data_IF_618966995868
#
_entry.id   IF_618966995868
#
_cell.length_a   1.000
_cell.length_b   1.000
_cell.length_c   1.000
_cell.angle_alpha   90.00
_cell.angle_beta   90.00
_cell.angle_gamma   90.00
#
_symmetry.space_group_name_H-M   'P 1'
#
loop_
_entity.id
_entity.type
_entity.pdbx_description
1 polymer ?
#
# COMPACT_ATOMS: atom_id res chain seq x y z
N UNK A 1 -5.02 -10.64 0.43
CA UNK A 1 -5.44 -10.44 1.84
C UNK A 1 -7.05 -10.79 2.32
N UNK A 2 -6.99 -11.52 3.51
CA UNK A 2 -7.75 -12.27 4.45
C UNK A 2 -8.52 -11.08 5.48
N UNK A 3 -9.87 -11.15 5.12
CA UNK A 3 -10.87 -10.66 5.98
C UNK A 3 -10.31 -9.96 7.51
N UNK A 4 -9.83 -11.08 7.97
CA UNK A 4 -9.25 -10.64 9.69
C UNK A 4 -8.03 -10.08 9.08
N UNK A 5 -7.27 -10.25 9.08
CA UNK A 5 -5.72 -9.38 8.44
C UNK A 5 -6.36 -7.47 8.08
N UNK A 6 -7.37 -7.83 7.20
CA UNK A 6 -7.88 -6.06 6.51
C UNK A 6 -8.64 -5.75 7.94
N UNK A 7 -9.12 -6.45 8.65
CA UNK A 7 -10.21 -5.72 10.11
C UNK A 7 -8.79 -4.86 11.06
N UNK A 8 -7.86 -6.03 11.22
CA UNK A 8 -7.02 -5.40 12.42
C UNK A 8 -5.91 -4.44 11.46
N UNK A 9 -5.89 -4.28 10.46
CA UNK A 9 -4.49 -3.20 9.29
C UNK A 9 -5.18 -2.23 8.87
N UNK A 10 -6.98 -2.27 9.14
CA UNK A 10 -7.31 -1.04 8.08
C UNK A 10 -6.89 0.11 8.40
N UNK A 11 -6.80 0.78 9.54
CA UNK A 11 -6.56 2.02 10.46
C UNK A 11 -4.90 2.00 9.72
N UNK A 12 -3.92 1.70 9.90
CA UNK A 12 -2.67 1.34 9.33
C UNK A 12 -2.55 1.49 7.83
N UNK A 13 -3.66 0.71 7.16
CA UNK A 13 -3.65 0.80 5.54
C UNK A 13 -4.47 2.41 4.97
N UNK A 14 -4.88 2.91 5.86
CA UNK A 14 -5.61 4.35 5.49
C UNK A 14 -4.25 5.11 5.41
N UNK A 15 -3.59 5.08 7.01
CA UNK A 15 -2.54 5.75 6.93
C UNK A 15 -1.66 5.85 5.59
N UNK A 16 -1.33 4.84 5.65
CA UNK A 16 -0.31 4.25 4.42
C UNK A 16 -0.96 4.73 2.93
N UNK A 17 -1.62 4.62 2.64
CA UNK A 17 -2.26 5.52 1.42
C UNK A 17 -1.92 6.62 1.54
N UNK A 18 -2.85 7.07 2.57
CA UNK A 18 -2.87 9.03 2.87
C UNK A 18 -1.30 9.35 2.44
N UNK A 19 -0.35 9.06 3.35
CA UNK A 19 1.35 8.69 2.94
C UNK A 19 1.57 8.68 1.46
N UNK A 20 1.29 7.72 0.63
CA UNK A 20 1.30 6.49 -0.54
C UNK A 20 0.68 8.23 -1.60
N UNK A 21 -0.53 8.35 -1.49
CA UNK A 21 -0.81 9.21 -2.03
C UNK A 21 -0.11 10.88 -2.21
N UNK A 22 -0.08 11.31 -0.95
CA UNK A 22 1.08 12.18 -0.46
C UNK A 22 2.25 12.68 -2.01
N UNK A 23 2.94 11.45 -0.93
CA UNK A 23 4.36 10.77 -2.35
C UNK A 23 4.16 11.14 -3.43
N UNK A 24 3.39 10.72 -4.24
CA UNK A 24 2.93 10.64 -5.46
C UNK A 24 2.50 11.67 -6.28
N UNK A 25 1.73 12.89 -4.90
CA UNK A 25 1.19 14.20 -5.68
C UNK A 25 2.01 14.85 -5.70
N UNK A 26 3.78 14.62 -4.82
CA UNK A 26 4.63 15.69 -4.55
C UNK A 26 5.85 14.79 -4.75
N UNK A 27 5.64 13.95 -6.05
CA UNK A 27 6.74 12.89 -6.22
C UNK A 27 8.15 14.06 -7.20
N UNK A 28 9.22 14.37 -6.98
CA UNK A 28 10.24 15.04 -7.15
C UNK A 28 11.28 13.90 -8.13
N UNK A 29 11.42 12.85 -7.54
CA UNK A 29 12.24 11.57 -8.09
C UNK A 29 13.51 12.21 -7.25
N UNK A 30 14.63 11.27 -7.38
CA UNK A 30 16.38 11.46 -6.90
C UNK A 30 16.89 12.57 -7.55
N UNK A 31 17.45 13.28 -6.90
CA UNK A 31 17.95 14.59 -7.10
C UNK A 31 19.33 14.20 -7.77
N UNK A 32 19.80 15.25 -8.43
CA UNK A 32 21.43 14.44 -8.99
C UNK A 32 22.48 14.83 -8.09
N UNK A 33 22.35 15.61 -7.08
CA UNK A 33 22.76 15.18 -5.33
C UNK A 33 22.88 14.00 -5.05
N UNK A 34 22.13 13.39 -4.78
CA UNK A 34 21.98 12.23 -4.30
C UNK A 34 22.04 11.33 -5.01
N UNK A 35 22.02 11.46 -6.35
CA UNK A 35 22.24 10.38 -7.20
C UNK A 35 24.07 10.44 -7.62
N UNK A 36 24.81 11.80 -7.43
CA UNK A 36 26.34 11.32 -7.12
C UNK A 36 26.50 11.12 -6.23
N UNK A 37 26.40 11.11 -4.95
CA UNK A 37 26.47 10.23 -3.28
C UNK A 37 26.34 9.35 -3.89
N UNK A 38 25.37 8.36 -4.27
CA UNK A 38 24.96 7.06 -4.44
C UNK A 38 26.10 6.70 -5.36
N UNK A 39 26.57 7.19 -6.20
CA UNK A 39 27.89 6.58 -7.32
C UNK A 39 29.26 6.53 -6.44
N UNK A 40 29.51 7.89 -5.74
CA UNK A 40 30.69 7.63 -4.63
C UNK A 40 30.43 6.58 -3.83
N UNK A 41 29.40 5.72 -3.96
CA UNK A 41 29.65 4.64 -2.69
C UNK A 41 28.99 3.53 -3.13
N UNK A 42 29.07 3.66 -4.67
CA UNK A 42 29.19 2.14 -5.31
C UNK A 42 30.06 1.59 -5.69
N UNK A 43 30.85 0.60 -5.05
CA UNK A 43 31.95 0.25 -5.21
C UNK A 43 32.30 -0.55 -6.88
N UNK A 44 33.08 0.19 -7.63
CA UNK A 44 32.92 -0.37 -8.79
C UNK A 44 34.51 -1.05 -8.67
N UNK A 45 34.02 -2.03 -8.76
CA UNK A 45 35.31 -3.40 -8.73
C UNK A 45 35.69 -3.50 -10.40
N UNK A 46 37.14 -2.85 -10.42
CA UNK A 46 37.70 -3.46 -11.41
C UNK A 46 37.73 -2.70 -12.66
N UNK A 47 38.04 -1.30 -12.81
CA UNK A 47 38.02 -1.17 -13.81
C UNK A 47 39.76 0.40 -13.89
N UNK A 48 39.94 -0.64 -14.65
CA UNK A 48 41.17 -0.04 -15.13
C UNK A 48 41.38 1.22 -16.11
N UNK A 49 41.73 2.34 -15.31
CA UNK A 49 41.86 3.72 -16.32
C UNK A 49 43.02 3.69 -17.05
N UNK A 50 42.51 3.52 -18.38
CA UNK A 50 43.46 3.73 -19.75
C UNK A 50 43.49 5.37 -20.04
N UNK A 51 44.57 6.09 -20.12
CA UNK A 51 44.60 7.82 -19.98
C UNK A 51 45.11 7.18 -21.39
N UNK A 52 44.15 7.37 -22.15
CA UNK A 52 44.06 8.45 -23.96
C UNK A 52 42.80 9.08 -24.27
N UNK A 53 43.14 10.53 -24.54
CA UNK A 53 42.26 11.42 -25.75
C UNK A 53 41.09 12.12 -24.94
N UNK A 54 41.44 13.56 -25.29
CA UNK A 54 40.78 14.60 -24.81
C UNK A 54 39.38 14.41 -24.91
N UNK A 55 38.60 14.62 -24.21
CA UNK A 55 36.72 14.75 -24.67
C UNK A 55 35.69 13.73 -26.03
N UNK A 56 35.15 13.12 -24.36
CA UNK A 56 33.85 12.32 -24.54
C UNK A 56 33.39 11.49 -23.23
N UNK A 57 34.65 11.20 -22.67
CA UNK A 57 34.59 10.21 -21.23
C UNK A 57 33.23 10.99 -20.55
N UNK A 58 33.66 12.20 -19.98
CA UNK A 58 32.49 13.32 -19.04
C UNK A 58 31.45 13.62 -19.37
N UNK A 59 31.02 13.45 -20.96
CA UNK A 59 30.01 13.76 -21.71
C UNK A 59 28.73 12.68 -21.19
N UNK A 60 30.10 11.54 -21.94
CA UNK A 60 29.00 9.76 -22.33
C UNK A 60 28.94 9.72 -20.35
N UNK A 61 29.71 9.80 -19.69
CA UNK A 61 29.45 9.45 -17.92
C UNK A 61 28.21 10.43 -17.34
N UNK A 62 27.97 11.85 -17.99
CA UNK A 62 26.85 12.18 -17.46
C UNK A 62 25.50 11.84 -18.09
N UNK A 63 25.36 11.68 -19.65
CA UNK A 63 23.96 11.01 -19.95
C UNK A 63 24.31 9.62 -19.50
N UNK A 64 24.96 8.65 -19.31
CA UNK A 64 24.69 7.76 -18.47
C UNK A 64 24.17 7.68 -16.90
N UNK A 65 24.60 8.81 -16.39
CA UNK A 65 24.01 9.46 -15.10
C UNK A 65 22.39 9.73 -14.86
N UNK A 66 22.29 10.54 -16.18
CA UNK A 66 20.62 11.35 -16.31
C UNK A 66 19.57 9.86 -16.84
N UNK A 67 19.90 9.07 -17.56
CA UNK A 67 19.69 7.77 -17.99
C UNK A 67 18.99 6.78 -16.61
N UNK A 68 20.44 6.62 -16.08
CA UNK A 68 19.97 5.45 -14.80
C UNK A 68 18.87 6.18 -13.60
N UNK A 69 19.05 7.54 -13.41
CA UNK A 69 18.29 8.55 -12.44
C UNK A 69 17.03 8.31 -13.49
N UNK A 70 16.87 8.90 -14.50
CA UNK A 70 15.53 8.61 -15.23
C UNK A 70 14.95 7.75 -14.33
N UNK A 71 15.60 6.20 -14.71
CA UNK A 71 14.71 4.47 -14.51
C UNK A 71 14.77 4.77 -13.38
N UNK A 72 15.47 4.88 -12.43
CA UNK A 72 15.12 4.79 -11.25
C UNK A 72 14.33 5.72 -10.76
N UNK A 73 14.18 6.80 -11.19
CA UNK A 73 13.04 7.52 -10.54
C UNK A 73 11.17 7.57 -11.11
N UNK A 74 11.68 6.57 -12.46
CA UNK A 74 10.33 5.97 -12.84
C UNK A 74 10.06 4.43 -12.15
N UNK A 75 10.66 3.65 -12.18
CA UNK A 75 10.69 3.00 -11.06
C UNK A 75 10.28 2.78 -9.76
N UNK A 76 10.65 4.07 -9.10
CA UNK A 76 10.31 4.25 -7.88
C UNK A 76 8.70 4.93 -7.59
N UNK A 77 8.44 5.66 -8.65
CA UNK A 77 7.16 6.16 -9.39
C UNK A 77 6.31 5.23 -9.09
N UNK A 78 6.54 3.81 -10.22
CA UNK A 78 5.84 2.68 -10.43
C UNK A 78 5.36 2.23 -9.30
N UNK A 79 6.27 2.05 -8.60
CA UNK A 79 6.70 1.40 -7.43
C UNK A 79 5.04 2.21 -6.04
N UNK A 80 5.49 3.31 -6.16
CA UNK A 80 4.46 4.00 -5.12
C UNK A 80 2.99 4.37 -5.40
N UNK A 81 2.85 4.23 -7.52
CA UNK A 81 1.71 4.30 -7.93
C UNK A 81 0.80 2.52 -7.81
N UNK A 82 1.99 1.77 -7.96
CA UNK A 82 1.18 0.46 -8.04
C UNK A 82 0.81 -0.05 -6.64
N UNK A 83 1.68 0.40 -5.14
CA UNK A 83 1.38 0.46 -4.06
C UNK A 83 0.05 1.37 -3.60
N UNK A 84 -0.22 2.89 -4.23
CA UNK A 84 -1.57 3.39 -4.06
C UNK A 84 -2.43 2.50 -4.26
N UNK A 85 -2.31 1.85 -5.80
CA UNK A 85 -3.47 1.58 -6.14
C UNK A 85 -3.90 0.73 -5.63
N UNK A 86 -2.83 -0.84 -4.92
CA UNK A 86 -3.71 -1.83 -4.23
C UNK A 86 -3.76 -1.37 -3.07
N UNK A 87 -3.74 -0.44 -2.42
CA UNK A 87 -4.12 0.09 -1.24
C UNK A 87 -5.60 0.50 -1.40
N UNK A 88 -5.88 1.36 -2.07
CA UNK A 88 -7.32 2.12 -2.67
C UNK A 88 -8.10 1.06 -2.88
N UNK A 89 -7.68 0.46 -3.88
CA UNK A 89 -8.94 -1.20 -4.13
C UNK A 89 -9.13 -2.04 -2.86
N UNK A 90 -8.07 -2.57 -2.02
CA UNK A 90 -8.32 -3.23 -0.57
C UNK A 90 -9.34 -2.37 0.48
N UNK A 91 -8.96 -1.17 0.21
CA UNK A 91 -9.85 -0.08 1.33
C UNK A 91 -11.52 -0.07 0.66
N UNK A 92 -11.15 0.13 -0.45
CA UNK A 92 -12.53 0.71 -1.00
C UNK A 92 -13.82 -1.32 -1.19
N UNK A 93 -12.49 -2.13 -1.05
CA UNK A 93 -13.73 -3.43 -1.23
C UNK A 93 -13.46 -3.91 0.53
N UNK A 94 -12.93 -3.46 1.23
CA UNK A 94 -13.16 -3.91 2.29
C UNK A 94 -14.92 -2.84 2.97
N UNK A 95 -14.40 -1.57 2.66
CA UNK A 95 -15.65 -0.69 3.20
C UNK A 95 -17.06 -1.07 2.40
N UNK A 96 -16.99 -1.31 1.08
CA UNK A 96 -18.14 -1.81 0.27
C UNK A 96 -18.47 -3.12 1.01
N UNK A 97 -17.56 -3.80 1.14
CA UNK A 97 -18.34 -5.62 1.87
C UNK A 97 -18.67 -5.04 3.08
N UNK A 98 -18.13 -4.71 4.21
CA UNK A 98 -18.96 -3.91 5.18
C UNK A 98 -20.09 -3.56 5.58
N UNK A 99 -20.19 -2.56 4.41
CA UNK A 99 -21.50 -2.41 3.74
C UNK A 99 -22.23 -2.90 3.73
N UNK A 100 -22.49 -4.05 2.84
CA UNK A 100 -23.03 -4.81 2.70
C UNK A 100 -23.44 -6.51 3.65
N UNK A 101 -23.32 -5.75 5.03
CA UNK A 101 -22.94 -6.60 6.17
C UNK A 101 -24.90 -6.75 6.84
N UNK A 102 -24.85 -8.29 7.20
CA UNK A 102 -26.31 -8.19 7.87
C UNK A 102 -26.66 -7.00 8.91
N UNK A 103 -27.70 -6.61 8.53
CA UNK A 103 -28.29 -5.70 10.33
C UNK A 103 -27.06 -4.88 10.43
N UNK A 104 -26.99 -4.53 11.90
CA UNK A 104 -25.78 -3.65 12.57
C UNK A 104 -24.55 -3.86 12.70
N UNK A 105 -24.35 -4.81 11.85
CA UNK A 105 -23.14 -5.07 11.95
C UNK A 105 -22.24 -4.21 11.09
N UNK A 106 -22.39 -3.47 9.64
CA UNK A 106 -21.62 -2.63 9.17
C UNK A 106 -21.32 -1.46 9.86
N UNK A 107 -22.13 -0.90 11.23
CA UNK A 107 -21.74 0.63 11.86
C UNK A 107 -20.98 -0.21 12.55
N UNK A 108 -21.14 -1.40 13.50
CA UNK A 108 -20.29 -2.48 14.57
C UNK A 108 -19.05 -2.23 14.17
N UNK A 109 -18.67 -2.84 13.26
CA UNK A 109 -17.79 -3.06 12.35
C UNK A 109 -16.85 -1.64 11.94
N UNK A 110 -17.36 -0.82 11.50
CA UNK A 110 -16.49 0.40 11.32
C UNK A 110 -16.35 0.97 12.56
N UNK A 111 -16.89 1.51 13.40
CA UNK A 111 -16.59 1.52 14.62
C UNK A 111 -15.28 0.75 15.46
N UNK A 112 -15.48 -0.38 15.48
CA UNK A 112 -14.05 -1.45 15.87
C UNK A 112 -13.19 -1.34 15.15
N UNK A 113 -13.10 -0.98 13.73
CA UNK A 113 -11.58 -0.47 12.64
C UNK A 113 -11.10 0.59 12.97
N UNK A 114 -11.83 1.62 13.06
CA UNK A 114 -11.56 2.88 13.21
C UNK A 114 -10.68 3.32 14.78
N UNK A 115 -11.46 2.60 15.65
CA UNK A 115 -10.60 2.43 16.97
C UNK A 115 -10.76 3.38 17.22
N UNK A 116 -11.59 4.56 17.22
CA UNK A 116 -11.83 5.89 17.83
C UNK A 116 -12.79 5.48 19.44
N UNK A 117 -13.35 4.73 19.42
CA UNK A 117 -14.15 4.30 20.22
C UNK A 117 -13.79 2.65 21.23
N UNK A 118 -13.64 2.91 22.73
CA UNK A 118 -13.43 1.69 23.61
C UNK A 118 -14.72 0.75 23.58
N UNK A 119 -14.24 -0.67 23.63
CA UNK A 119 -15.10 -1.55 23.59
C UNK A 119 -16.58 -1.63 24.38
N UNK A 120 -16.47 -0.51 25.42
CA UNK A 120 -17.12 -0.69 26.15
C UNK A 120 -18.28 0.95 25.42
N UNK A 121 -17.88 1.73 25.18
CA UNK A 121 -18.72 2.70 24.38
C UNK A 121 -19.36 2.41 23.26
N UNK A 122 -18.50 1.34 22.35
CA UNK A 122 -19.29 0.90 21.27
C UNK A 122 -20.51 -0.13 21.99
N UNK A 123 -20.13 -1.08 22.82
CA UNK A 123 -20.99 -2.12 23.46
C UNK A 123 -22.77 -0.75 24.31
N UNK A 124 -22.45 0.13 24.30
CA UNK A 124 -23.21 1.17 25.16
C UNK A 124 -23.76 1.59 23.39
N UNK A 125 -23.15 2.17 22.66
CA UNK A 125 -23.78 2.68 21.40
C UNK A 125 -24.31 2.07 20.92
N UNK A 126 -24.52 0.95 20.68
CA UNK A 126 -25.33 -0.61 20.27
C UNK A 126 -25.78 -1.12 21.29
N UNK A 127 -26.23 -0.79 22.38
CA UNK A 127 -27.42 -0.66 23.58
C UNK A 127 -26.96 -2.70 23.80
N UNK A 128 -25.63 -2.86 23.91
CA UNK A 128 -25.22 -4.32 23.99
C UNK A 128 -24.33 -4.54 24.96
N UNK A 129 -23.60 -5.92 25.27
CA UNK A 129 -23.00 -5.91 26.11
C UNK A 129 -21.49 -6.52 25.57
N UNK A 130 -20.07 -6.00 25.81
CA UNK A 130 -19.26 -6.23 25.18
C UNK A 130 -19.00 -7.50 24.28
N UNK A 131 -19.35 -8.65 25.67
CA UNK A 131 -19.80 -9.74 24.85
C UNK A 131 -20.27 -10.41 23.60
N UNK A 132 -21.41 -9.40 23.53
CA UNK A 132 -22.13 -9.00 22.04
C UNK A 132 -21.46 -8.57 20.98
N UNK A 133 -20.79 -7.51 21.67
CA UNK A 133 -19.63 -7.04 20.78
C UNK A 133 -18.98 -7.85 19.89
N UNK A 134 -18.43 -8.60 20.87
CA UNK A 134 -17.26 -9.86 20.44
C UNK A 134 -17.79 -10.65 19.33
N UNK A 135 -19.26 -11.01 19.56
CA UNK A 135 -20.32 -12.28 18.77
C UNK A 135 -20.15 -11.40 17.12
N UNK A 136 -20.69 -9.85 17.45
CA UNK A 136 -20.58 -9.52 15.96
C UNK A 136 -19.56 -9.53 15.42
N UNK A 137 -18.10 -8.75 15.99
CA UNK A 137 -17.13 -9.12 15.42
C UNK A 137 -16.95 -10.52 14.67
N UNK A 138 -17.00 -11.40 15.41
CA UNK A 138 -16.85 -12.92 14.67
C UNK A 138 -18.11 -13.09 13.42
N UNK A 139 -19.51 -13.08 14.10
CA UNK A 139 -19.77 -13.00 12.87
C UNK A 139 -19.45 -12.27 11.49
N UNK A 140 -19.18 -10.89 11.55
CA UNK A 140 -19.09 -9.87 10.62
C UNK A 140 -17.53 -10.63 9.81
N UNK A 141 -16.58 -11.30 10.53
CA UNK A 141 -15.33 -11.47 9.89
C UNK A 141 -15.90 -13.42 9.01
N UNK A 142 -16.99 -13.78 9.75
CA UNK A 142 -17.07 -14.66 8.53
C UNK A 142 -18.20 -14.33 7.51
N UNK A 143 -19.00 -13.33 7.38
CA UNK A 143 -19.50 -12.94 6.76
C UNK A 143 -18.38 -12.07 5.65
N UNK A 144 -17.52 -11.63 6.06
CA UNK A 144 -16.73 -11.03 5.24
C UNK A 144 -15.73 -11.51 4.15
N UNK A 145 -14.94 -13.17 5.09
CA UNK A 145 -14.55 -14.24 4.54
C UNK A 145 -14.95 -14.92 2.78
N UNK A 146 -16.59 -14.71 3.50
CA UNK A 146 -17.15 -15.29 2.02
C UNK A 146 -17.13 -14.53 1.01
N UNK A 147 -17.08 -13.25 1.13
CA UNK A 147 -17.33 -12.10 0.10
C UNK A 147 -15.35 -12.14 -0.47
N UNK A 148 -14.88 -12.18 0.05
CA UNK A 148 -13.60 -12.19 0.06
C UNK A 148 -12.61 -13.75 -0.84
N UNK A 149 -13.71 -14.94 -0.61
CA UNK A 149 -13.59 -15.90 -1.02
C UNK A 149 -14.48 -15.54 -2.95
N UNK A 150 -15.20 -14.87 -2.41
CA UNK A 150 -16.27 -14.53 -4.04
C UNK A 150 -15.20 -14.01 -4.81
N UNK A 151 -14.69 -13.01 -4.14
CA UNK A 151 -13.47 -12.07 -5.11
C UNK A 151 -12.54 -12.84 -5.54
N UNK A 152 -11.72 -14.08 -5.16
CA UNK A 152 -11.18 -15.00 -5.15
C UNK A 152 -11.12 -15.53 -6.72
N UNK A 153 -11.99 -16.28 -6.25
CA UNK A 153 -12.89 -17.02 -7.73
C UNK A 153 -12.90 -16.48 -8.71
N UNK A 154 -13.52 -15.15 -8.54
CA UNK A 154 -13.36 -14.48 -9.93
C UNK A 154 -11.96 -13.90 -10.47
N UNK A 155 -11.05 -13.41 -9.74
CA UNK A 155 -9.91 -13.73 -9.81
C UNK A 155 -8.90 -14.81 -10.44
N UNK A 156 -9.47 -16.00 -9.92
CA UNK A 156 -9.46 -17.11 -10.26
C UNK A 156 -9.68 -17.23 -11.98
N UNK A 157 -10.86 -17.43 -11.98
CA UNK A 157 -11.86 -17.84 -13.23
C UNK A 157 -11.30 -16.58 -14.16
N UNK A 158 -10.63 -15.61 -13.86
CA UNK A 158 -10.27 -14.48 -15.22
C UNK A 158 -8.86 -14.61 -15.31
N UNK A 159 -7.65 -15.53 -14.35
CA UNK A 159 -6.50 -15.73 -14.69
C UNK A 159 -6.56 -17.20 -15.24
N UNK A 160 -7.45 -18.50 -15.67
CA UNK A 160 -7.27 -19.63 -15.72
C UNK A 160 -8.20 -19.78 -16.87
N UNK A 161 -9.68 -18.86 -17.19
CA UNK A 161 -10.26 -19.04 -18.01
C UNK A 161 -9.43 -18.13 -19.30
#
# INVERSE_FOLDING_TARGET
>A
MTAETMMKEYRSLKRELSVAGFQLQWFEGISEHEMIESMLYSHHEGERVQTSTLSDKTAGIAVNYRKIMERENDGWYQYLFNRYLYLSEEIDFFERSVSALSGQLPGVVMDLVEGELTWENIAAKYHVSTAMIAKYKKKAAMELEKMYGFRDKQVEAYVLG
#
